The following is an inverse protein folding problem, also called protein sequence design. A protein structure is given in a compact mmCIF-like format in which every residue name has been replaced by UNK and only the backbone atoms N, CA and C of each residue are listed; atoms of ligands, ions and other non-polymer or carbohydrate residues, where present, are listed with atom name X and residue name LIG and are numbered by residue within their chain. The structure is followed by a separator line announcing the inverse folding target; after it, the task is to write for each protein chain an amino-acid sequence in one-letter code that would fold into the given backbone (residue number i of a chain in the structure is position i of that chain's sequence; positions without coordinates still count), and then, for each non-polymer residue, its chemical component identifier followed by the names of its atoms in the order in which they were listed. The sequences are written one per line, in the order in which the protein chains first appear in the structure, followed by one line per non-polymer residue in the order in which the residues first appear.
data_IF_715447798350
#
_entry.id   IF_715447798350
#
_cell.length_a   1.000
_cell.length_b   1.000
_cell.length_c   1.000
_cell.angle_alpha   90.00
_cell.angle_beta   90.00
_cell.angle_gamma   90.00
#
_symmetry.space_group_name_H-M   'P 1'
#
loop_
_entity.id
_entity.type
_entity.pdbx_description
1 polymer ?
#
# COMPACT_ATOMS: atom_id res chain seq x y z
N UNK A 1 -39.96 6.81 19.24
CA UNK A 1 -39.41 6.80 20.19
C UNK A 1 -37.92 6.36 20.00
N UNK A 2 -37.18 6.98 20.33
CA UNK A 2 -35.80 6.07 19.92
C UNK A 2 -35.43 4.60 20.52
N UNK A 3 -35.43 3.41 19.53
CA UNK A 3 -34.51 2.87 19.40
C UNK A 3 -32.82 3.64 19.69
N UNK A 4 -32.67 3.45 21.01
CA UNK A 4 -31.18 3.47 21.18
C UNK A 4 -30.47 2.43 20.47
N UNK A 5 -29.97 2.27 19.58
CA UNK A 5 -29.52 1.13 19.09
C UNK A 5 -27.70 0.77 19.37
N UNK A 6 -27.83 0.32 21.03
CA UNK A 6 -26.55 -0.11 21.13
C UNK A 6 -25.68 -1.10 20.28
N UNK A 7 -25.11 -0.40 19.32
CA UNK A 7 -24.20 -0.78 18.01
C UNK A 7 -22.94 -1.50 18.71
N UNK A 8 -22.64 -2.54 18.87
CA UNK A 8 -21.43 -3.02 19.62
C UNK A 8 -20.36 -2.08 18.48
N UNK A 9 -20.00 -1.11 18.46
CA UNK A 9 -18.82 -0.90 17.69
C UNK A 9 -17.82 -1.34 17.48
N UNK A 10 -18.06 -2.45 16.46
CA UNK A 10 -17.05 -3.27 15.94
C UNK A 10 -15.82 -2.83 15.87
N UNK A 11 -14.90 -3.04 16.62
CA UNK A 11 -13.96 -2.31 16.68
C UNK A 11 -12.69 -2.68 15.27
N UNK A 12 -12.40 -2.12 14.26
CA UNK A 12 -11.92 -2.54 12.82
C UNK A 12 -10.50 -2.63 13.68
N UNK A 13 -10.12 -4.03 13.20
CA UNK A 13 -8.98 -4.19 13.87
C UNK A 13 -7.59 -3.44 13.16
N UNK A 14 -6.72 -3.42 13.85
CA UNK A 14 -5.51 -2.68 13.63
C UNK A 14 -4.60 -3.33 12.41
N UNK A 15 -4.52 -2.47 11.10
CA UNK A 15 -3.65 -3.16 9.80
C UNK A 15 -2.00 -3.22 10.39
N UNK A 16 -1.58 -4.68 11.68
CA UNK A 16 -0.08 -5.06 11.65
C UNK A 16 0.30 -4.94 10.64
N UNK A 17 1.43 -4.33 10.71
CA UNK A 17 2.50 -5.41 9.18
C UNK A 17 2.36 -4.94 7.61
N UNK A 18 0.77 -4.75 7.70
CA UNK A 18 -0.08 -4.72 6.45
C UNK A 18 0.53 -2.97 5.64
N UNK A 19 0.58 -3.01 4.84
CA UNK A 19 1.46 -1.35 3.88
C UNK A 19 0.08 -1.55 2.24
N UNK A 20 -0.03 -2.27 2.27
CA UNK A 20 -1.19 -2.27 1.00
C UNK A 20 -2.58 -1.90 1.24
N UNK A 21 -2.84 -0.88 0.79
CA UNK A 21 -4.44 -0.51 0.76
C UNK A 21 -5.15 -1.43 0.27
N UNK A 22 -5.27 -1.68 -0.68
CA UNK A 22 -5.83 -2.94 -1.21
C UNK A 22 -6.49 -4.03 -0.22
N UNK A 23 -5.25 -4.41 0.55
CA UNK A 23 -5.63 -5.39 1.87
C UNK A 23 -5.97 -4.69 2.97
N UNK A 24 -5.55 -3.56 3.34
CA UNK A 24 -6.77 -2.84 4.04
C UNK A 24 -8.53 -2.68 4.26
N UNK A 25 -8.21 -2.02 2.73
CA UNK A 25 -10.01 -2.24 2.44
C UNK A 25 -10.71 -3.38 2.18
N UNK A 26 -10.08 -4.11 1.49
CA UNK A 26 -10.43 -5.43 1.54
C UNK A 26 -11.09 -6.44 2.49
N UNK A 27 -10.22 -6.44 3.67
CA UNK A 27 -10.04 -7.37 4.95
C UNK A 27 -11.14 -5.84 6.20
N UNK A 28 -11.97 -5.03 5.72
CA UNK A 28 -11.92 -4.25 6.68
C UNK A 28 -11.35 -3.82 7.60
N UNK A 29 -9.82 -3.56 7.60
CA UNK A 29 -8.94 -2.87 8.54
C UNK A 29 -9.51 -1.15 8.95
N UNK A 30 -8.78 -1.16 9.82
CA UNK A 30 -8.94 0.38 10.12
C UNK A 30 -8.00 1.39 9.26
N UNK A 31 -8.60 2.19 8.43
CA UNK A 31 -7.61 2.87 8.16
C UNK A 31 -8.07 4.21 7.88
N UNK A 32 -6.92 5.02 8.38
CA UNK A 32 -6.79 6.99 8.91
C UNK A 32 -6.88 7.65 7.70
N UNK A 33 -7.83 8.25 7.07
CA UNK A 33 -7.54 8.84 5.61
C UNK A 33 -7.02 9.89 5.76
N UNK A 34 -5.61 9.60 5.15
CA UNK A 34 -4.60 10.77 4.69
C UNK A 34 -4.71 10.92 3.15
N UNK A 35 -6.15 10.72 2.46
CA UNK A 35 -6.20 10.90 0.65
C UNK A 35 -6.04 12.76 0.56
N UNK A 36 -6.53 13.35 1.51
CA UNK A 36 -6.48 14.82 1.48
C UNK A 36 -4.99 14.84 1.13
N UNK A 37 -3.93 14.73 1.73
CA UNK A 37 -2.37 15.16 1.49
C UNK A 37 -2.30 14.45 -0.51
N UNK A 38 -2.58 13.72 -0.34
CA UNK A 38 -2.46 13.40 -2.01
C UNK A 38 -2.80 14.41 -3.04
N UNK A 39 -4.52 14.81 -2.73
CA UNK A 39 -4.19 15.48 -3.58
C UNK A 39 -3.71 16.99 -3.28
N UNK A 40 -3.34 17.57 -2.24
CA UNK A 40 -2.12 18.70 -2.44
C UNK A 40 -0.70 18.27 -2.63
N UNK A 41 -0.48 16.72 -2.66
CA UNK A 41 0.79 16.81 -3.55
C UNK A 41 0.52 16.49 -4.79
N UNK A 42 -0.14 16.17 -5.14
CA UNK A 42 -0.74 16.25 -7.19
C UNK A 42 -0.48 18.18 -7.31
N UNK A 43 -0.94 19.09 -6.72
CA UNK A 43 -1.19 20.27 -6.94
C UNK A 43 0.33 21.59 -6.46
N UNK A 44 0.84 21.01 -5.88
CA UNK A 44 2.40 21.68 -5.24
C UNK A 44 3.59 22.00 -5.74
N UNK A 45 3.74 20.42 -5.53
CA UNK A 45 5.25 20.16 -5.36
C UNK A 45 5.88 19.05 -6.69
N UNK A 46 6.92 19.07 -6.97
CA UNK A 46 7.77 18.31 -8.18
C UNK A 46 8.39 17.48 -7.24
N UNK A 47 8.12 17.31 -6.10
CA UNK A 47 9.34 16.11 -5.16
C UNK A 47 9.22 16.37 -3.98
N UNK A 48 9.11 15.21 -3.30
CA UNK A 48 8.48 14.93 -1.96
C UNK A 48 9.57 14.05 -1.13
N UNK A 49 9.81 14.35 -0.39
CA UNK A 49 10.86 13.77 0.73
C UNK A 49 10.30 13.10 1.98
N UNK A 50 9.92 12.10 2.13
CA UNK A 50 8.96 11.60 2.95
C UNK A 50 10.08 11.19 4.14
N UNK A 51 11.07 12.07 5.04
CA UNK A 51 11.67 12.11 6.09
C UNK A 51 11.10 10.67 6.91
N UNK A 52 11.95 10.29 7.75
CA UNK A 52 11.80 8.88 8.77
C UNK A 52 11.59 9.18 10.41
N UNK A 53 10.41 9.45 10.65
CA UNK A 53 9.65 8.46 11.83
C UNK A 53 9.59 7.28 11.76
N UNK A 54 9.98 6.50 12.32
CA UNK A 54 9.42 5.23 12.35
C UNK A 54 7.80 4.87 12.60
N UNK A 55 7.50 3.74 12.14
CA UNK A 55 5.49 3.72 11.80
C UNK A 55 4.67 4.80 11.72
N UNK A 56 5.42 5.90 10.52
CA UNK A 56 4.40 6.09 11.19
C UNK A 56 3.37 6.27 9.42
N UNK A 57 3.65 5.13 9.12
CA UNK A 57 2.41 5.29 7.61
C UNK A 57 3.13 5.45 6.64
N UNK A 58 4.34 5.39 6.12
CA UNK A 58 4.79 6.28 5.13
C UNK A 58 4.62 4.88 3.79
N UNK A 59 5.05 3.68 4.20
CA UNK A 59 4.46 2.58 2.97
C UNK A 59 3.24 2.67 2.54
N UNK A 60 2.52 2.75 3.43
CA UNK A 60 1.08 2.78 2.95
C UNK A 60 0.15 4.10 2.32
N UNK A 61 1.27 5.15 2.93
CA UNK A 61 0.61 6.26 1.71
C UNK A 61 1.23 6.40 0.21
N UNK A 62 2.85 5.92 0.37
CA UNK A 62 3.03 5.44 -0.95
C UNK A 62 2.37 4.64 -1.84
N UNK A 63 2.27 3.89 -1.42
CA UNK A 63 1.09 2.99 -1.48
C UNK A 63 -0.57 3.19 -2.04
N UNK A 64 -0.59 4.08 -1.26
CA UNK A 64 -1.96 4.97 -1.46
C UNK A 64 -2.14 5.68 -2.81
N UNK A 65 -0.78 6.26 -3.04
CA UNK A 65 -0.29 7.08 -4.16
C UNK A 65 -0.54 6.58 -5.04
N UNK A 66 0.30 5.65 -5.29
CA UNK A 66 0.30 4.44 -6.57
C UNK A 66 -1.16 3.96 -7.05
N UNK A 67 -1.46 4.00 -6.11
CA UNK A 67 -3.80 3.41 -6.24
C UNK A 67 -4.36 4.22 -6.41
N UNK A 68 -3.93 5.97 -6.27
CA UNK A 68 -4.25 6.88 -7.02
C UNK A 68 -4.26 7.46 -8.21
N UNK A 69 -2.97 7.61 -8.29
CA UNK A 69 -2.11 7.47 -10.10
C UNK A 69 -2.65 6.08 -10.98
N UNK A 70 -2.78 5.09 -10.35
CA UNK A 70 -3.16 4.00 -11.22
C UNK A 70 -4.62 4.15 -12.05
N UNK A 71 -5.65 5.10 -11.15
CA UNK A 71 -6.99 4.86 -10.96
C UNK A 71 -7.86 4.08 -10.29
N UNK A 72 -7.34 3.54 -9.40
CA UNK A 72 -8.41 2.58 -8.87
C UNK A 72 -9.63 3.18 -8.17
N UNK A 73 -10.66 3.72 -8.32
CA UNK A 73 -11.52 4.16 -7.92
C UNK A 73 -12.15 3.42 -6.29
N UNK A 74 -12.40 2.14 -7.02
CA UNK A 74 -12.89 1.58 -6.33
C UNK A 74 -12.56 1.82 -4.95
N UNK A 75 -11.16 1.55 -4.88
CA UNK A 75 -10.69 1.61 -3.20
C UNK A 75 -10.54 2.80 -2.34
N UNK A 76 -11.46 3.63 -3.01
CA UNK A 76 -11.52 5.33 -2.23
C UNK A 76 -12.81 5.32 -2.54
N UNK A 77 -13.63 4.56 -2.23
CA UNK A 77 -15.32 4.63 -1.89
C UNK A 77 -15.14 5.00 -0.29
N UNK A 78 -16.41 6.08 -0.42
CA UNK A 78 -16.49 6.66 0.64
C UNK A 78 -14.92 7.21 1.43
N UNK A 79 -14.38 7.28 0.74
CA UNK A 79 -12.92 8.05 1.26
C UNK A 79 -12.81 9.60 0.60
N UNK A 80 -11.87 10.84 1.77
CA UNK A 80 -11.80 12.13 0.68
C UNK A 80 -11.89 12.19 -0.91
N UNK A 81 -10.98 11.51 -1.38
CA UNK A 81 -10.13 11.44 -2.68
C UNK A 81 -11.27 11.03 -3.40
N UNK A 82 -12.49 10.25 -3.40
CA UNK A 82 -13.38 9.82 -4.02
C UNK A 82 -14.06 10.98 -5.06
N UNK A 83 -14.43 12.19 -4.25
CA UNK A 83 -15.06 12.92 -5.12
C UNK A 83 -13.93 14.57 -5.45
N UNK A 84 -13.03 14.58 -5.09
CA UNK A 84 -12.05 15.36 -5.41
C UNK A 84 -11.08 14.85 -6.77
N UNK A 85 -10.57 13.76 -7.32
CA UNK A 85 -9.94 13.36 -8.36
C UNK A 85 -10.63 12.93 -9.61
N UNK A 86 -10.24 13.28 -10.68
CA UNK A 86 -10.77 12.61 -11.66
C UNK A 86 -10.22 12.04 -12.26
N UNK A 87 -11.27 10.83 -12.03
CA UNK A 87 -11.08 9.13 -12.37
C UNK A 87 -10.62 8.67 -13.75
N UNK A 88 -10.81 9.81 -14.89
CA UNK A 88 -10.24 9.33 -16.06
C UNK A 88 -8.72 9.86 -16.28
N UNK A 89 -8.27 10.66 -15.79
CA UNK A 89 -6.59 10.51 -15.79
C UNK A 89 -5.90 9.56 -15.23
N UNK A 90 -5.29 8.08 -16.08
CA UNK A 90 -4.60 7.25 -15.79
C UNK A 90 -3.19 7.64 -15.95
N UNK A 91 -2.15 7.37 -14.97
CA UNK A 91 -1.05 7.76 -15.06
C UNK A 91 0.16 6.33 -15.13
N UNK A 92 1.11 6.12 -15.54
CA UNK A 92 1.98 5.15 -15.42
C UNK A 92 2.78 5.31 -14.25
N UNK A 93 2.85 4.32 -13.27
CA UNK A 93 3.17 4.24 -12.19
C UNK A 93 4.70 3.79 -11.76
N UNK A 94 6.09 3.89 -11.98
CA UNK A 94 7.04 3.13 -11.71
C UNK A 94 7.16 2.95 -10.34
N UNK A 95 7.24 2.04 -9.63
CA UNK A 95 7.75 1.80 -8.21
C UNK A 95 9.09 1.01 -8.23
N UNK A 96 10.19 1.62 -7.72
CA UNK A 96 11.58 1.55 -7.83
C UNK A 96 11.93 0.96 -6.12
N UNK A 97 12.57 -0.31 -5.50
CA UNK A 97 12.63 -0.44 -4.50
C UNK A 97 14.52 -1.04 -4.18
N UNK A 98 15.09 -0.54 -3.62
CA UNK A 98 16.25 -1.06 -3.40
C UNK A 98 16.67 -1.81 -2.28
N UNK A 99 15.52 -2.38 -1.66
CA UNK A 99 15.69 -2.89 -0.32
C UNK A 99 15.74 -4.13 -0.28
N UNK A 100 15.65 -5.05 -1.36
CA UNK A 100 15.64 -6.48 -1.82
C UNK A 100 16.84 -6.27 -2.35
N UNK A 101 18.04 -7.46 -1.87
CA UNK A 101 18.96 -7.35 -2.24
C UNK A 101 18.60 -8.84 -3.28
N UNK A 102 18.96 -8.71 -4.83
CA UNK A 102 19.13 -9.79 -5.35
C UNK A 102 20.65 -10.42 -5.20
N UNK A 103 20.11 -11.24 -4.04
CA UNK A 103 21.04 -12.05 -4.00
C UNK A 103 20.87 -13.47 -4.92
N UNK A 104 21.01 -13.35 -6.62
CA UNK A 104 20.86 -14.00 -7.50
C UNK A 104 22.18 -15.43 -6.58
N UNK A 105 21.72 -17.02 -6.64
CA UNK A 105 22.31 -17.48 -6.02
C UNK A 105 23.45 -18.21 -6.72
N UNK A 106 24.79 -17.78 -5.85
CA UNK A 106 25.68 -18.73 -6.07
C UNK A 106 25.60 -20.16 -7.02
N UNK A 107 25.93 -20.21 -8.16
CA UNK A 107 25.77 -21.29 -8.87
C UNK A 107 25.76 -23.28 -8.03
N UNK A 108 24.85 -23.85 -8.26
CA UNK A 108 24.37 -25.16 -7.41
C UNK A 108 25.67 -25.74 -7.26
N UNK A 109 25.83 -25.70 -5.81
CA UNK A 109 27.12 -26.93 -5.85
C UNK A 109 26.89 -28.48 -6.69
N UNK A 110 28.17 -28.85 -7.33
CA UNK A 110 27.98 -29.78 -8.07
C UNK A 110 28.39 -31.01 -7.26
N UNK A 111 26.68 -31.61 -6.51
CA UNK A 111 27.73 -32.83 -5.65
C UNK A 111 27.32 -33.87 -6.96
N UNK A 112 27.88 -34.85 -7.48
CA UNK A 112 27.80 -36.12 -8.47
C UNK A 112 28.69 -36.46 -9.37
N UNK A 113 30.14 -37.39 -8.44
CA UNK A 113 30.73 -38.04 -8.88
C UNK A 113 30.19 -39.23 -7.84
N UNK A 114 29.42 -40.14 -8.46
CA UNK A 114 28.88 -41.77 -8.01
C UNK A 114 30.07 -42.72 -8.39
N UNK A 115 31.15 -42.83 -8.12
CA UNK A 115 32.22 -44.15 -8.20
C UNK A 115 31.30 -45.13 -8.35
N UNK A 116 31.25 -45.34 -9.84
CA UNK A 116 30.77 -46.96 -10.18
C UNK A 116 32.03 -47.92 -9.95
N UNK A 117 31.36 -48.67 -9.08
CA UNK A 117 32.51 -49.80 -8.77
C UNK A 117 32.15 -51.14 -9.91
N UNK A 118 33.54 -51.80 -10.29
CA UNK A 118 33.21 -52.73 -10.95
C UNK A 118 34.66 -53.51 -10.40
#
# INVERSE_FOLDING_TARGET
MAAFDDGDVMMKKLPIGISHLREIIGNGYAYVDKSMFVHDLKKTGKYYFLSRPGRFGKSLMVDTLKEAFEGNRNLFQGLWLENKRDWGQVYPVIRVSFGQSIIGSRLPHCRGFQQRRT
#
